data_IF_488779940518
#
_entry.id   IF_488779940518
#
_cell.length_a   1.000
_cell.length_b   1.000
_cell.length_c   1.000
_cell.angle_alpha   90.00
_cell.angle_beta   90.00
_cell.angle_gamma   90.00
#
_symmetry.space_group_name_H-M   'P 1'
#
loop_
_entity.id
_entity.type
_entity.pdbx_description
1 polymer ?
#
# COMPACT_ATOMS: atom_id res chain seq x y z
N UNK A 1 4.76 16.67 2.66
CA UNK A 1 3.60 15.88 2.13
C UNK A 1 3.56 17.17 1.05
N UNK A 2 3.07 16.51 -0.20
CA UNK A 2 2.56 17.60 -1.86
C UNK A 2 1.84 17.98 -1.54
N UNK A 3 1.84 19.27 -2.08
CA UNK A 3 0.36 20.17 -2.07
C UNK A 3 0.12 19.66 -3.08
N UNK A 4 -1.44 19.34 -3.77
CA UNK A 4 -1.84 18.24 -4.90
C UNK A 4 -2.40 19.74 -5.50
N UNK A 5 -2.41 19.85 -7.63
CA UNK A 5 -2.78 20.66 -8.28
C UNK A 5 -3.86 20.96 -8.14
N UNK A 6 -4.94 19.51 -7.72
CA UNK A 6 -6.38 19.32 -7.68
C UNK A 6 -6.40 18.79 -6.21
N UNK A 7 -7.29 19.33 -5.59
CA UNK A 7 -8.40 18.53 -4.42
C UNK A 7 -9.83 18.06 -4.83
N UNK A 8 -9.90 17.10 -4.81
CA UNK A 8 -11.38 16.75 -4.76
C UNK A 8 -12.10 16.08 -3.73
N UNK A 9 -13.13 16.23 -3.19
CA UNK A 9 -13.66 14.93 -2.16
C UNK A 9 -13.91 13.71 -2.80
N UNK A 10 -13.62 12.61 -2.49
CA UNK A 10 -14.33 11.30 -2.68
C UNK A 10 -15.02 11.10 -4.00
N UNK A 11 -16.21 11.58 -3.35
CA UNK A 11 -17.35 12.16 -4.12
C UNK A 11 -16.96 12.72 -5.63
N UNK A 12 -16.23 13.83 -5.81
CA UNK A 12 -16.05 14.52 -6.59
C UNK A 12 -15.41 13.66 -7.62
N UNK A 13 -14.55 12.64 -7.30
CA UNK A 13 -13.35 12.32 -7.76
C UNK A 13 -14.05 11.15 -8.90
N UNK A 14 -14.75 10.65 -7.79
CA UNK A 14 -15.92 9.13 -8.58
C UNK A 14 -17.13 10.09 -9.45
N UNK A 15 -17.60 11.30 -9.36
CA UNK A 15 -18.83 11.71 -10.28
C UNK A 15 -17.67 11.78 -11.71
N UNK A 16 -16.85 12.56 -11.22
CA UNK A 16 -15.85 13.20 -12.76
C UNK A 16 -15.51 11.52 -13.42
N UNK A 17 -14.95 10.42 -12.49
CA UNK A 17 -14.59 9.25 -12.96
C UNK A 17 -15.86 8.78 -14.15
N UNK A 18 -16.87 8.66 -13.33
CA UNK A 18 -18.32 8.16 -14.30
C UNK A 18 -18.25 9.24 -15.15
N UNK A 19 -18.43 9.89 -15.01
CA UNK A 19 -18.74 11.46 -15.90
C UNK A 19 -17.61 11.28 -17.56
N UNK A 20 -16.54 11.05 -17.33
CA UNK A 20 -15.01 10.68 -18.47
C UNK A 20 -15.44 9.44 -18.65
N UNK A 21 -16.39 8.28 -18.14
CA UNK A 21 -16.16 6.86 -18.53
C UNK A 21 -15.44 6.45 -18.84
N UNK A 22 -14.64 6.56 -17.49
CA UNK A 22 -13.05 5.94 -17.49
C UNK A 22 -13.15 4.50 -16.83
N UNK A 23 -14.38 4.03 -16.85
CA UNK A 23 -14.24 2.18 -16.60
C UNK A 23 -14.00 2.12 -15.34
N UNK A 24 -13.89 0.73 -14.59
CA UNK A 24 -13.38 0.91 -13.00
C UNK A 24 -12.06 1.67 -12.87
N UNK A 25 -12.46 2.01 -11.66
CA UNK A 25 -11.17 2.58 -10.92
C UNK A 25 -10.31 1.67 -10.60
N UNK A 26 -8.92 1.97 -10.85
CA UNK A 26 -7.66 0.97 -10.25
C UNK A 26 -7.23 0.94 -8.98
N UNK A 27 -7.10 -0.07 -8.40
CA UNK A 27 -6.80 -0.26 -7.12
C UNK A 27 -5.44 0.71 -6.92
N UNK A 28 -5.10 1.39 -5.82
CA UNK A 28 -6.14 1.15 -4.42
C UNK A 28 -7.28 2.45 -4.74
N UNK A 29 -7.34 2.76 -5.32
CA UNK A 29 -8.34 4.53 -5.47
C UNK A 29 -9.70 4.23 -5.65
N UNK A 30 -10.25 2.71 -5.42
CA UNK A 30 -11.16 2.53 -5.68
C UNK A 30 -12.09 3.23 -4.41
N UNK A 31 -13.50 4.12 -4.66
CA UNK A 31 -13.98 4.46 -3.39
C UNK A 31 -15.70 4.31 -3.32
N UNK A 32 -15.89 3.77 -2.53
CA UNK A 32 -17.69 3.36 -2.59
C UNK A 32 -18.75 4.46 -3.19
N UNK A 33 -19.04 4.09 -3.73
CA UNK A 33 -20.64 4.67 -4.56
C UNK A 33 -21.52 5.64 -3.36
N UNK A 34 -21.87 6.30 -3.59
CA UNK A 34 -23.22 7.19 -2.86
C UNK A 34 -24.51 7.22 -3.27
N UNK A 35 -25.80 6.54 -2.83
CA UNK A 35 -27.19 6.67 -2.89
C UNK A 35 -27.54 5.02 -2.94
N UNK A 36 -29.08 5.49 -2.77
CA UNK A 36 -29.86 4.51 -1.89
C UNK A 36 -31.09 3.73 -3.12
N UNK A 37 -30.79 4.68 -4.30
CA UNK A 37 -31.36 4.52 -5.85
C UNK A 37 -31.13 5.31 -6.46
N UNK A 38 -31.42 4.87 -7.75
CA UNK A 38 -30.41 5.24 -9.17
C UNK A 38 -30.67 7.02 -9.60
N UNK A 39 -31.80 6.88 -8.77
CA UNK A 39 -31.94 8.37 -8.98
C UNK A 39 -31.55 9.21 -8.14
N UNK A 40 -31.66 8.80 -6.46
CA UNK A 40 -30.12 9.76 -5.94
C UNK A 40 -28.97 9.72 -6.27
N UNK A 41 -28.88 8.61 -7.06
CA UNK A 41 -27.29 8.75 -7.53
C UNK A 41 -27.10 9.89 -8.91
N UNK A 42 -28.21 10.06 -9.42
CA UNK A 42 -28.42 10.94 -10.69
C UNK A 42 -28.47 12.11 -10.13
N UNK A 43 -29.42 12.44 -9.36
CA UNK A 43 -29.74 13.74 -8.72
C UNK A 43 -28.12 14.36 -8.32
N UNK A 44 -27.73 13.63 -7.44
CA UNK A 44 -26.53 13.98 -6.77
C UNK A 44 -24.85 14.29 -7.71
N UNK A 45 -25.09 13.13 -8.92
CA UNK A 45 -24.19 13.27 -10.08
C UNK A 45 -24.36 14.88 -10.82
N UNK A 46 -25.77 15.58 -11.31
CA UNK A 46 -26.01 16.53 -11.91
C UNK A 46 -25.60 17.71 -10.81
N UNK A 47 -25.81 17.46 -9.10
CA UNK A 47 -25.40 18.47 -8.61
C UNK A 47 -24.16 18.22 -8.31
N UNK A 48 -23.03 17.63 -8.00
CA UNK A 48 -21.68 18.28 -7.65
C UNK A 48 -21.21 18.17 -9.35
N UNK A 49 -21.42 17.66 -10.40
CA UNK A 49 -20.85 18.33 -11.58
C UNK A 49 -21.62 20.03 -12.08
N UNK A 50 -22.62 20.24 -11.69
CA UNK A 50 -23.06 21.82 -11.37
C UNK A 50 -21.91 22.55 -10.67
N UNK A 51 -21.39 22.24 -9.29
CA UNK A 51 -20.51 22.70 -8.54
C UNK A 51 -18.90 22.69 -9.47
N UNK A 52 -19.05 21.32 -9.63
CA UNK A 52 -17.43 21.45 -10.38
C UNK A 52 -17.09 22.61 -11.38
N UNK A 53 -18.23 22.56 -11.79
CA UNK A 53 -18.34 23.77 -13.22
C UNK A 53 -18.68 25.10 -12.54
N UNK A 54 -19.16 25.23 -11.37
CA UNK A 54 -19.24 26.85 -11.13
C UNK A 54 -17.61 26.90 -10.68
N UNK A 55 -17.03 25.96 -10.17
CA UNK A 55 -15.27 26.23 -9.79
C UNK A 55 -14.11 25.82 -10.81
N UNK A 56 -14.92 25.93 -11.83
CA UNK A 56 -14.23 25.90 -13.23
C UNK A 56 -13.15 24.37 -13.27
N UNK A 57 -13.64 23.53 -12.11
CA UNK A 57 -12.40 22.27 -12.23
C UNK A 57 -13.32 21.24 -12.97
N UNK A 58 -14.73 20.82 -13.62
CA UNK A 58 -15.69 20.43 -14.37
C UNK A 58 -14.83 19.70 -16.11
N UNK A 59 -14.61 21.29 -16.35
CA UNK A 59 -14.45 21.17 -17.72
C UNK A 59 -12.44 21.75 -17.93
N UNK A 60 -11.66 21.43 -16.78
CA UNK A 60 -10.50 21.56 -16.91
C UNK A 60 -9.94 20.16 -17.97
N UNK A 61 -9.43 20.78 -19.06
CA UNK A 61 -8.80 19.47 -19.70
C UNK A 61 -7.22 19.36 -19.06
N UNK A 62 -6.69 20.03 -18.70
CA UNK A 62 -5.48 18.98 -17.73
C UNK A 62 -6.03 17.89 -16.72
N UNK A 63 -7.32 18.37 -15.69
CA UNK A 63 -7.53 17.50 -15.28
C UNK A 63 -8.18 16.15 -15.47
N UNK A 64 -8.77 16.31 -17.01
CA UNK A 64 -8.98 15.16 -17.64
C UNK A 64 -8.01 14.18 -18.23
N UNK A 65 -6.96 14.96 -18.52
CA UNK A 65 -6.00 14.17 -19.15
C UNK A 65 -5.59 13.18 -17.75
N UNK A 66 -5.45 13.76 -16.44
CA UNK A 66 -4.54 13.30 -15.49
C UNK A 66 -5.37 12.13 -15.10
N UNK A 67 -6.94 12.34 -15.03
CA UNK A 67 -7.57 11.34 -14.79
C UNK A 67 -7.76 10.07 -15.90
N UNK A 68 -7.55 10.24 -16.79
CA UNK A 68 -7.61 9.64 -18.08
C UNK A 68 -6.41 8.25 -18.01
N UNK A 69 -5.17 9.07 -17.59
CA UNK A 69 -3.81 8.32 -17.41
C UNK A 69 -4.08 7.67 -16.17
N UNK A 70 -4.86 7.60 -15.01
CA UNK A 70 -4.92 7.09 -13.91
C UNK A 70 -5.95 5.96 -14.49
N UNK A 71 -6.97 6.04 -15.22
CA UNK A 71 -7.57 4.85 -16.20
C UNK A 71 -6.71 3.75 -17.18
N UNK A 72 -6.12 4.20 -17.83
CA UNK A 72 -5.43 3.86 -18.73
C UNK A 72 -3.83 4.05 -18.95
N UNK A 73 -2.95 2.92 -17.76
CA UNK A 73 -1.33 3.64 -18.18
C UNK A 73 -0.41 2.41 -18.12
N UNK A 74 0.57 2.94 -18.77
CA UNK A 74 1.59 2.11 -19.36
C UNK A 74 2.71 0.99 -18.47
N UNK A 75 2.73 1.72 -16.69
CA UNK A 75 3.24 1.46 -15.59
C UNK A 75 3.00 2.52 -14.73
N UNK A 76 2.30 1.27 -13.27
CA UNK A 76 1.87 2.08 -12.20
C UNK A 76 2.43 1.66 -10.98
N UNK A 77 2.54 2.31 -9.93
CA UNK A 77 3.33 1.80 -8.43
C UNK A 77 2.03 2.23 -7.62
N UNK A 78 1.49 1.22 -7.01
CA UNK A 78 0.26 1.42 -5.93
C UNK A 78 0.95 1.35 -4.52
N UNK A 79 0.39 2.21 -3.60
CA UNK A 79 0.48 2.23 -1.84
C UNK A 79 -0.62 2.01 -1.19
N UNK A 80 -0.52 1.18 0.10
CA UNK A 80 -1.21 1.78 0.62
C UNK A 80 -0.58 1.35 1.78
N UNK A 81 -1.01 2.16 3.14
CA UNK A 81 -0.49 2.47 4.01
C UNK A 81 -1.05 2.88 5.38
N UNK A 82 -1.19 1.79 6.63
CA UNK A 82 -1.71 2.08 7.51
C UNK A 82 -1.23 3.29 8.48
N UNK A 83 -1.16 4.83 8.76
CA UNK A 83 -0.71 5.81 9.51
C UNK A 83 -1.76 5.90 10.48
N UNK A 84 -1.69 7.25 10.69
CA UNK A 84 -2.69 7.47 12.11
C UNK A 84 -4.02 7.32 11.20
N UNK A 85 -4.24 7.70 10.26
CA UNK A 85 -5.27 7.59 9.34
C UNK A 85 -5.13 6.55 7.82
N UNK A 86 -5.85 5.79 7.74
CA UNK A 86 -5.44 5.02 6.20
C UNK A 86 -5.00 6.12 4.66
N UNK A 87 -4.13 5.46 4.23
CA UNK A 87 -3.69 6.30 3.15
C UNK A 87 -3.39 5.61 1.65
N UNK A 88 -4.11 5.75 0.96
CA UNK A 88 -4.10 5.02 -0.51
C UNK A 88 -3.19 6.01 -1.58
N UNK A 89 -2.65 5.71 -2.37
CA UNK A 89 -2.12 6.02 -3.55
C UNK A 89 -1.68 5.56 -4.79
N UNK A 90 -1.59 5.98 -5.83
CA UNK A 90 -1.32 5.40 -7.04
C UNK A 90 -0.29 6.67 -7.66
N UNK A 91 0.91 6.31 -8.43
CA UNK A 91 1.78 6.94 -9.11
C UNK A 91 1.50 6.40 -10.87
N UNK A 92 1.20 6.64 -11.64
CA UNK A 92 0.35 5.87 -12.85
C UNK A 92 1.48 6.84 -14.21
N UNK A 93 1.85 6.15 -15.19
CA UNK A 93 2.45 7.02 -16.69
C UNK A 93 2.26 6.26 -18.07
N UNK A 94 2.76 7.08 -18.50
CA UNK A 94 2.25 6.16 -19.98
C UNK A 94 2.22 7.43 -21.01
N UNK A 95 2.41 7.27 -22.59
CA UNK A 95 2.52 8.57 -23.50
C UNK A 95 3.24 9.81 -23.02
N UNK A 96 4.41 9.70 -21.99
CA UNK A 96 5.37 10.17 -21.93
C UNK A 96 4.94 10.69 -20.14
N UNK A 97 3.75 11.07 -19.64
CA UNK A 97 3.23 11.56 -18.96
C UNK A 97 3.38 11.25 -17.74
N UNK A 98 3.08 11.71 -16.49
CA UNK A 98 2.60 10.55 -14.87
C UNK A 98 1.95 11.75 -14.37
N UNK A 99 1.46 10.62 -13.25
CA UNK A 99 0.52 11.15 -12.41
C UNK A 99 0.65 10.62 -10.75
N UNK A 100 0.46 11.47 -9.79
CA UNK A 100 0.04 10.60 -8.73
C UNK A 100 -1.38 11.06 -8.06
N UNK A 101 -2.31 10.30 -7.31
CA UNK A 101 -2.99 10.17 -6.85
C UNK A 101 -3.07 9.85 -5.77
N UNK A 102 -3.40 10.19 -4.33
CA UNK A 102 -3.48 10.35 -3.06
C UNK A 102 -4.74 10.21 -2.67
N UNK A 103 -5.44 9.01 -1.65
CA UNK A 103 -6.88 9.61 -0.90
C UNK A 103 -6.31 9.40 0.19
N UNK A 104 -6.24 10.57 1.09
CA UNK A 104 -6.11 10.95 2.70
C UNK A 104 -7.92 10.97 3.05
N UNK A 105 -8.59 10.33 3.78
CA UNK A 105 -9.93 10.63 4.52
C UNK A 105 -10.66 10.62 3.19
N UNK A 106 -11.38 11.79 3.54
CA UNK A 106 -12.12 11.90 1.96
C UNK A 106 -11.70 12.79 1.13
N UNK A 107 -10.42 13.35 1.43
CA UNK A 107 -9.72 13.67 -0.06
C UNK A 107 -8.97 13.15 -0.90
N UNK A 108 -9.27 13.63 -2.37
CA UNK A 108 -8.31 12.91 -3.58
C UNK A 108 -7.54 14.05 -3.48
N UNK A 109 -6.13 13.86 -3.21
CA UNK A 109 -5.10 15.00 -4.16
C UNK A 109 -4.74 14.19 -5.43
N UNK A 110 -4.69 15.37 -6.78
CA UNK A 110 -3.98 14.98 -8.28
C UNK A 110 -2.72 15.75 -8.39
N UNK A 111 -1.74 15.15 -8.46
CA UNK A 111 -0.77 16.25 -9.05
C UNK A 111 0.07 15.61 -10.50
N UNK A 112 0.24 15.82 -11.38
CA UNK A 112 1.52 15.91 -12.20
C UNK A 112 2.25 15.28 -11.71
N UNK A 113 3.37 14.57 -12.36
CA UNK A 113 4.46 14.17 -11.43
C UNK A 113 5.63 13.87 -12.85
N UNK A 114 6.89 13.59 -12.54
CA UNK A 114 7.97 12.98 -13.89
C UNK A 114 7.54 11.48 -13.72
N UNK A 115 7.81 11.27 -15.27
CA UNK A 115 7.64 9.71 -15.63
C UNK A 115 8.82 9.18 -14.85
N UNK A 116 10.00 9.45 -14.76
CA UNK A 116 11.20 8.95 -14.19
C UNK A 116 11.26 9.13 -13.19
N UNK A 117 10.20 9.61 -12.14
CA UNK A 117 9.94 9.44 -10.40
C UNK A 117 9.21 9.17 -9.85
N UNK A 118 8.05 8.13 -10.24
CA UNK A 118 7.20 7.16 -9.51
C UNK A 118 7.38 6.54 -8.00
N UNK A 119 8.77 5.96 -8.31
CA UNK A 119 9.13 5.73 -7.01
C UNK A 119 8.85 6.51 -6.33
N UNK A 120 10.06 7.52 -6.25
CA UNK A 120 9.64 9.07 -5.06
C UNK A 120 8.98 9.41 -4.56
N UNK A 121 7.78 9.55 -5.94
CA UNK A 121 6.77 10.85 -5.64
C UNK A 121 6.00 9.72 -4.77
N UNK A 122 5.42 8.81 -5.18
CA UNK A 122 4.85 7.87 -4.22
C UNK A 122 5.11 7.52 -2.59
N UNK A 123 6.30 7.20 -2.70
CA UNK A 123 6.89 6.96 -1.21
C UNK A 123 6.56 8.43 -0.60
N UNK A 124 7.00 9.87 -1.29
CA UNK A 124 6.66 10.81 -0.37
C UNK A 124 5.18 11.29 0.20
N UNK A 125 4.25 9.87 0.23
CA UNK A 125 2.86 10.09 0.33
C UNK A 125 3.45 9.47 2.39
N UNK A 126 4.43 8.79 2.43
CA UNK A 126 5.14 8.57 3.55
C UNK A 126 5.41 9.73 4.46
N UNK A 127 4.95 9.75 6.27
CA UNK A 127 5.94 10.73 6.80
C UNK A 127 7.28 10.42 6.15
N UNK A 128 8.56 10.86 7.09
CA UNK A 128 9.69 10.95 6.87
C UNK A 128 10.02 9.77 7.95
N UNK A 129 10.73 8.95 7.47
CA UNK A 129 11.33 7.48 8.18
C UNK A 129 12.95 7.74 8.25
N UNK A 130 13.56 7.28 9.37
CA UNK A 130 15.13 6.77 9.42
C UNK A 130 14.96 5.58 9.78
N UNK A 131 16.10 4.55 9.40
CA UNK A 131 16.23 3.25 9.41
C UNK A 131 16.74 3.26 10.70
N UNK A 132 15.91 1.91 11.03
CA UNK A 132 15.80 1.10 12.53
C UNK A 132 17.09 0.71 12.68
N UNK A 133 17.51 0.02 13.99
CA UNK A 133 18.80 -0.15 14.25
C UNK A 133 18.88 -1.51 14.00
N UNK A 134 19.64 -2.26 14.26
CA UNK A 134 20.28 -3.96 13.51
C UNK A 134 20.59 -4.16 12.06
N UNK A 135 20.64 -5.05 11.79
CA UNK A 135 21.02 -5.54 10.59
C UNK A 135 20.19 -6.27 9.78
N UNK A 136 20.33 -6.15 8.01
CA UNK A 136 19.45 -7.15 7.53
C UNK A 136 19.24 -8.82 7.98
N UNK A 137 18.31 -9.01 7.44
CA UNK A 137 18.20 -10.29 7.84
C UNK A 137 17.25 -11.33 6.36
N UNK A 138 18.18 -12.31 5.93
CA UNK A 138 17.03 -13.48 4.74
C UNK A 138 16.09 -14.52 5.34
N UNK A 139 15.12 -14.82 5.26
CA UNK A 139 14.74 -16.21 5.62
C UNK A 139 13.90 -16.76 4.32
N UNK A 140 13.88 -18.33 4.44
CA UNK A 140 13.21 -18.74 3.68
C UNK A 140 12.12 -18.46 3.72
N UNK A 141 10.80 -18.48 2.54
CA UNK A 141 9.16 -18.05 2.70
C UNK A 141 8.72 -19.83 3.17
N UNK A 142 9.45 -20.74 2.84
CA UNK A 142 9.19 -22.06 3.20
C UNK A 142 9.47 -22.19 4.95
N UNK A 143 10.29 -21.62 5.50
CA UNK A 143 10.71 -21.47 6.85
C UNK A 143 9.78 -21.16 7.71
N UNK A 144 9.37 -19.83 7.25
CA UNK A 144 8.29 -18.93 7.97
C UNK A 144 6.94 -19.84 8.05
N UNK A 145 6.33 -20.45 6.71
CA UNK A 145 5.10 -21.42 6.68
C UNK A 145 5.59 -22.51 7.74
N UNK A 146 6.44 -23.20 7.65
CA UNK A 146 6.68 -24.33 8.73
C UNK A 146 6.50 -23.68 9.97
N UNK A 147 7.15 -22.49 10.34
CA UNK A 147 6.25 -22.06 11.89
C UNK A 147 5.56 -22.06 11.81
N UNK A 148 4.20 -21.15 11.27
CA UNK A 148 3.16 -20.96 11.28
C UNK A 148 2.25 -22.11 11.44
N UNK A 149 2.66 -23.22 10.22
CA UNK A 149 2.11 -24.89 10.21
C UNK A 149 2.24 -25.47 11.78
N UNK A 150 3.49 -25.09 12.90
CA UNK A 150 3.80 -25.59 13.99
C UNK A 150 2.89 -25.16 14.90
N UNK A 151 2.29 -23.46 14.71
CA UNK A 151 1.48 -23.07 15.56
C UNK A 151 0.07 -23.41 15.50
N UNK A 152 -0.30 -23.25 14.40
CA UNK A 152 -1.52 -23.96 13.92
C UNK A 152 -2.07 -25.37 14.81
N UNK A 153 -1.27 -26.23 14.36
CA UNK A 153 -1.22 -27.55 14.47
C UNK A 153 -0.95 -27.97 16.47
N UNK A 154 -0.62 -27.04 16.93
CA UNK A 154 0.08 -26.89 18.88
C UNK A 154 -1.82 -26.09 19.25
N UNK A 155 -2.31 -25.11 18.39
CA UNK A 155 -3.94 -24.98 18.68
C UNK A 155 -5.07 -26.02 18.36
N UNK A 156 -4.67 -26.72 17.60
CA UNK A 156 -5.87 -27.33 17.34
C UNK A 156 -5.39 -28.92 18.20
N UNK A 157 -4.52 -28.97 19.06
CA UNK A 157 -4.34 -30.01 20.03
C UNK A 157 -5.19 -29.65 20.93
N UNK A 158 -4.62 -28.04 21.48
CA UNK A 158 -4.72 -27.98 23.10
C UNK A 158 -6.70 -27.81 23.23
N UNK A 159 -7.13 -27.37 21.53
CA UNK A 159 -8.63 -27.14 21.51
C UNK A 159 -8.96 -28.66 21.47
N UNK A 160 -8.60 -29.89 21.15
CA UNK A 160 -9.35 -31.45 21.69
C UNK A 160 -9.01 -31.97 22.64
N UNK A 161 -7.86 -31.28 23.68
CA UNK A 161 -8.18 -31.50 25.43
C UNK A 161 -8.12 -30.47 26.28
N UNK A 162 -9.60 -30.40 26.15
CA UNK A 162 -10.16 -29.25 27.37
C UNK A 162 -9.53 -29.12 28.89
N UNK A 163 -8.83 -30.19 28.82
CA UNK A 163 -8.42 -30.79 30.71
C UNK A 163 -7.09 -31.38 30.53
N UNK A 164 -6.41 -30.98 29.47
CA UNK A 164 -4.76 -30.84 29.35
C UNK A 164 -4.17 -30.10 30.01
N UNK A 165 -3.43 -30.09 30.92
CA UNK A 165 -2.63 -29.24 31.61
C UNK A 165 -2.19 -28.02 30.75
N UNK A 166 -2.53 -26.72 31.26
CA UNK A 166 -1.96 -25.44 29.76
C UNK A 166 -0.60 -25.49 29.58
N UNK A 167 -0.39 -26.17 28.53
CA UNK A 167 1.02 -26.34 28.46
C UNK A 167 1.04 -24.72 27.84
N UNK A 168 2.36 -23.79 27.64
CA UNK A 168 2.47 -22.56 27.33
C UNK A 168 2.40 -22.94 25.96
N UNK A 169 1.75 -21.70 25.25
CA UNK A 169 1.11 -22.01 24.20
C UNK A 169 2.46 -21.31 23.52
N UNK A 170 2.49 -22.12 21.99
CA UNK A 170 4.24 -21.95 20.98
C UNK A 170 3.93 -20.42 20.96
N UNK A 171 4.95 -19.75 21.24
CA UNK A 171 5.15 -18.11 21.00
C UNK A 171 5.87 -17.90 19.75
N UNK A 172 5.53 -16.89 19.40
CA UNK A 172 6.35 -16.92 17.58
C UNK A 172 7.60 -16.93 17.64
N UNK A 173 8.61 -16.65 18.76
CA UNK A 173 9.75 -16.83 18.81
C UNK A 173 10.26 -18.33 18.75
N UNK A 174 9.34 -19.23 19.39
CA UNK A 174 9.46 -20.73 19.87
C UNK A 174 9.45 -21.27 18.28
N UNK A 175 8.46 -20.93 17.89
CA UNK A 175 7.91 -21.32 16.30
C UNK A 175 9.11 -21.04 14.90
N UNK A 176 9.43 -20.27 15.17
CA UNK A 176 10.36 -19.77 14.28
C UNK A 176 11.78 -20.64 14.52
N UNK A 177 12.26 -20.80 15.91
CA UNK A 177 13.22 -21.59 16.25
C UNK A 177 13.07 -23.15 16.18
N UNK A 178 12.17 -23.28 15.83
CA UNK A 178 11.69 -24.86 15.61
C UNK A 178 11.84 -25.02 13.88
N UNK A 179 11.35 -24.49 13.58
CA UNK A 179 11.52 -24.17 11.84
C UNK A 179 12.54 -23.74 11.55
N UNK A 180 14.07 -23.28 11.93
CA UNK A 180 14.98 -23.71 11.90
C UNK A 180 15.46 -22.42 11.92
N UNK A 181 15.23 -21.17 12.18
CA UNK A 181 15.67 -20.12 12.39
C UNK A 181 16.82 -20.18 13.40
N UNK A 182 18.17 -18.72 13.42
CA UNK A 182 18.66 -18.81 13.89
C UNK A 182 18.14 -17.86 15.18
N UNK A 183 18.69 -17.99 17.02
CA UNK A 183 17.94 -18.00 17.65
C UNK A 183 17.89 -15.82 17.69
N UNK A 184 18.88 -15.40 17.01
CA UNK A 184 19.43 -13.91 16.68
C UNK A 184 18.24 -13.17 16.19
N UNK A 185 18.28 -14.55 14.45
CA UNK A 185 16.83 -13.68 13.36
C UNK A 185 15.66 -14.27 14.28
N UNK A 186 15.45 -14.88 14.89
CA UNK A 186 13.92 -15.41 15.65
C UNK A 186 13.95 -14.39 16.44
N UNK A 187 14.55 -13.74 17.49
CA UNK A 187 14.50 -12.91 18.53
C UNK A 187 14.42 -11.59 17.53
N UNK A 188 15.17 -11.08 16.81
CA UNK A 188 15.38 -9.94 16.07
C UNK A 188 13.62 -9.66 15.39
N UNK A 189 13.20 -10.48 13.98
CA UNK A 189 11.99 -10.66 14.02
C UNK A 189 10.51 -10.69 15.31
N UNK A 190 10.94 -11.61 15.89
CA UNK A 190 9.66 -11.21 17.36
C UNK A 190 9.75 -9.78 17.66
N UNK A 191 10.52 -9.29 18.10
CA UNK A 191 10.69 -7.92 18.66
C UNK A 191 10.53 -6.67 17.84
N UNK A 192 10.83 -6.92 16.60
CA UNK A 192 10.38 -6.06 15.15
C UNK A 192 8.58 -6.03 14.90
N UNK A 193 8.48 -7.23 15.00
CA UNK A 193 6.43 -7.93 15.25
C UNK A 193 5.71 -6.96 16.08
N UNK A 194 6.33 -7.49 17.30
CA UNK A 194 5.95 -6.99 18.59
C UNK A 194 6.19 -5.09 18.79
N UNK A 195 6.68 -4.33 18.41
CA UNK A 195 7.08 -2.67 18.10
C UNK A 195 6.78 -2.02 17.00
N UNK A 196 6.24 -2.97 16.23
CA UNK A 196 5.39 -2.24 14.99
C UNK A 196 3.94 -1.28 15.42
N UNK A 197 4.37 0.03 14.59
CA UNK A 197 3.68 0.99 15.50
C UNK A 197 2.37 1.48 13.66
N UNK A 198 3.43 1.71 12.83
CA UNK A 198 2.70 1.78 11.35
C UNK A 198 3.58 0.96 10.20
N UNK A 199 2.40 0.83 9.45
CA UNK A 199 3.02 -0.29 8.26
C UNK A 199 2.55 0.27 6.78
N UNK A 200 3.02 -0.41 5.37
CA UNK A 200 1.92 -0.90 4.19
C UNK A 200 2.75 -1.32 3.66
N UNK A 201 2.55 -1.41 2.34
CA UNK A 201 2.74 -1.89 1.05
C UNK A 201 2.52 -0.71 -0.07
N UNK A 202 3.79 -1.81 -0.80
CA UNK A 202 3.91 -0.75 -2.42
C UNK A 202 3.54 -2.15 -3.36
N UNK A 203 2.95 -2.14 -4.35
CA UNK A 203 2.86 -2.87 -5.47
C UNK A 203 3.38 -2.31 -6.91
N UNK A 204 4.32 -2.72 -8.19
CA UNK A 204 4.43 -2.10 -9.28
C UNK A 204 3.53 -3.08 -10.06
N UNK A 205 3.08 -2.46 -11.14
CA UNK A 205 2.26 -3.09 -12.49
C UNK A 205 2.97 -2.44 -13.79
N UNK A 206 3.45 -3.79 -14.63
CA UNK A 206 3.18 -2.84 -16.03
C UNK A 206 2.09 -3.62 -17.19
N UNK A 207 1.92 -2.46 -17.45
CA UNK A 207 0.13 -2.83 -18.19
C UNK A 207 -0.39 -3.37 -17.19
N UNK A 208 -0.73 -5.16 -17.32
CA UNK A 208 -2.17 -5.78 -16.77
C UNK A 208 -0.96 -6.74 -15.83
N UNK A 209 0.21 -6.92 -15.80
CA UNK A 209 0.94 -7.63 -14.94
C UNK A 209 1.62 -7.01 -13.76
N UNK A 210 1.10 -7.56 -13.48
CA UNK A 210 1.42 -6.68 -11.51
C UNK A 210 2.64 -7.97 -11.37
N UNK A 211 3.79 -7.06 -10.49
CA UNK A 211 5.21 -7.77 -10.43
C UNK A 211 5.13 -8.89 -8.90
N UNK A 212 5.53 -10.02 -9.31
CA UNK A 212 5.68 -11.16 -8.18
C UNK A 212 6.44 -10.24 -6.89
N UNK A 213 6.85 -9.23 -7.29
CA UNK A 213 7.59 -8.94 -5.50
C UNK A 213 6.51 -7.86 -4.82
N UNK A 214 6.52 -8.48 -3.79
CA UNK A 214 6.05 -7.42 -2.84
C UNK A 214 6.62 -6.85 -2.08
N UNK A 215 6.75 -5.58 -1.83
CA UNK A 215 7.57 -4.15 -0.92
C UNK A 215 6.58 -3.83 0.13
N UNK A 216 7.16 -4.29 1.06
CA UNK A 216 6.11 -4.10 2.33
C UNK A 216 7.40 -2.92 3.29
N UNK A 217 6.72 -2.26 4.05
CA UNK A 217 7.75 -1.42 4.96
C UNK A 217 6.68 -1.17 6.57
N UNK A 218 7.14 -1.20 7.52
CA UNK A 218 6.90 -0.68 8.96
C UNK A 218 7.81 0.07 9.28
N UNK A 219 6.98 0.86 10.56
CA UNK A 219 7.81 1.66 11.04
C UNK A 219 7.77 0.89 12.93
N UNK A 220 8.41 1.07 13.81
CA UNK A 220 8.71 0.92 14.90
C UNK A 220 8.79 2.46 15.84
N UNK A 221 9.15 2.17 17.00
CA UNK A 221 9.26 3.35 18.10
C UNK A 221 11.01 3.87 17.41
N UNK A 222 11.39 2.90 17.05
CA UNK A 222 13.20 3.21 16.66
C UNK A 222 13.34 3.31 15.59
N UNK A 223 12.46 3.31 14.24
CA UNK A 223 12.81 3.59 13.47
C UNK A 223 12.03 3.01 12.09
N UNK A 224 12.55 3.29 10.83
CA UNK A 224 11.52 2.30 9.77
C UNK A 224 12.43 0.65 8.95
N UNK A 225 11.84 -0.04 8.78
CA UNK A 225 12.22 -1.49 8.15
C UNK A 225 11.99 -1.47 6.94
N UNK A 226 12.25 -2.80 5.70
CA UNK A 226 11.76 -2.57 4.42
C UNK A 226 11.63 -4.05 4.57
N UNK A 227 10.59 -4.32 4.49
CA UNK A 227 10.10 -6.07 3.91
C UNK A 227 10.37 -6.51 2.62
N UNK A 228 10.99 -7.34 2.09
CA UNK A 228 10.39 -7.63 0.51
C UNK A 228 10.43 -8.45 0.44
N UNK A 229 10.05 -9.34 -0.03
CA UNK A 229 9.25 -11.09 -0.31
C UNK A 229 9.35 -11.12 -2.09
N UNK A 230 10.50 -11.79 -2.40
CA UNK A 230 10.77 -12.02 -3.49
C UNK A 230 11.59 -13.54 -4.18
N UNK A 231 11.14 -14.71 -5.17
CA UNK A 231 11.91 -15.54 -5.42
C UNK A 231 11.55 -16.54 -3.92
N UNK A 232 11.09 -17.00 -3.15
CA UNK A 232 10.84 -17.08 -2.12
C UNK A 232 11.73 -16.78 -0.88
N UNK A 233 12.19 -16.03 -0.97
CA UNK A 233 12.59 -15.35 -0.13
C UNK A 233 12.16 -14.00 0.42
N UNK A 234 12.02 -14.20 2.09
CA UNK A 234 11.84 -12.99 2.65
C UNK A 234 12.88 -12.18 3.29
N UNK A 235 13.47 -10.54 3.18
CA UNK A 235 14.10 -9.79 2.88
C UNK A 235 13.62 -8.92 4.08
N UNK A 236 14.45 -8.69 5.48
CA UNK A 236 14.01 -7.52 6.22
C UNK A 236 15.13 -6.85 6.45
N UNK A 237 15.21 -5.35 6.73
CA UNK A 237 16.19 -4.60 6.63
C UNK A 237 16.03 -3.33 7.51
N UNK A 238 17.03 -2.58 7.85
CA UNK A 238 16.78 -1.53 7.97
C UNK A 238 16.36 -0.70 7.02
N UNK A 239 15.72 0.42 7.32
CA UNK A 239 15.37 1.36 5.81
C UNK A 239 14.91 2.72 6.11
N UNK A 240 15.06 3.67 5.21
CA UNK A 240 14.48 5.11 5.08
C UNK A 240 13.37 4.70 3.63
N UNK A 241 13.04 6.51 3.22
CA UNK A 241 12.46 6.45 2.40
C UNK A 241 12.94 6.52 1.17
N UNK A 242 13.96 6.75 0.97
CA UNK A 242 15.16 6.59 -0.48
C UNK A 242 15.57 5.15 -0.53
N UNK A 243 15.34 4.63 0.08
CA UNK A 243 15.97 2.91 0.42
C UNK A 243 14.61 2.10 -0.27
N UNK A 244 13.64 2.51 0.35
CA UNK A 244 12.00 2.51 -0.24
C UNK A 244 12.11 2.27 -1.90
N UNK A 245 12.55 4.31 -1.65
CA UNK A 245 12.31 4.59 -3.40
C UNK A 245 13.15 3.52 -4.50
N UNK A 246 14.19 3.33 -4.23
CA UNK A 246 15.55 2.79 -4.42
C UNK A 246 14.91 1.38 -4.93
N UNK A 247 14.52 0.51 -3.90
CA UNK A 247 13.51 -0.51 -4.03
C UNK A 247 12.75 -0.78 -5.09
N UNK A 248 11.67 0.42 -5.53
CA UNK A 248 10.38 0.61 -5.74
C UNK A 248 11.16 0.76 -7.59
N UNK A 249 12.44 1.22 -8.06
CA UNK A 249 12.26 1.55 -9.20
C UNK A 249 13.55 0.37 -9.81
N UNK A 250 14.16 -0.42 -8.78
CA UNK A 250 14.59 -1.80 -8.72
C UNK A 250 13.37 -2.60 -9.66
N UNK A 251 12.33 -2.98 -9.03
CA UNK A 251 10.85 -3.42 -9.52
C UNK A 251 10.35 -2.84 -10.80
N UNK A 252 10.37 -1.25 -10.93
CA UNK A 252 10.19 -0.76 -12.56
C UNK A 252 10.97 -0.89 -13.78
N UNK A 253 12.35 -1.11 -13.25
CA UNK A 253 13.33 -1.30 -14.89
C UNK A 253 12.81 -2.44 -15.21
#
# INVERSE_FOLDING_TARGET
MITPEYLLSTREFEVLWQTLRLGRMPYPLDVPSEGATERDVKALQDRTIAELRRRGIADDPRLEDLMRLLGDHEVSVDAVAGLDRPVRALAAAGGGEAVLAVIDGDGVGLSEIRPTSLAREIVRVLPHGVAGPGSALSVRLETLQQAVALQEAEQEEESEDPWGAADEELDDREALLKAGLSAQDARQMDELAQNRVAGGQFGVTHGRHRADVVINWFDTHQGRYLMVRSDGWLSLSPSDNDRIATRIDAVLA
#
